data_IF_995795066764
#
_entry.id   IF_995795066764
#
_cell.length_a   1.000
_cell.length_b   1.000
_cell.length_c   1.000
_cell.angle_alpha   90.00
_cell.angle_beta   90.00
_cell.angle_gamma   90.00
#
_symmetry.space_group_name_H-M   'P 1'
#
loop_
_entity.id
_entity.type
_entity.pdbx_description
1 polymer ?
#
# COMPACT_ATOMS: atom_id res chain seq x y z
N UNK A 1 10.64 -6.22 15.58
CA UNK A 1 11.75 -5.86 16.44
C UNK A 1 12.29 -6.90 17.20
N UNK A 2 13.25 -6.31 18.35
CA UNK A 2 13.76 -7.59 19.14
C UNK A 2 12.89 -7.43 20.75
N UNK A 3 12.20 -8.46 20.81
CA UNK A 3 11.24 -8.41 21.95
C UNK A 3 12.13 -8.69 23.15
N UNK A 4 12.48 -7.92 24.39
CA UNK A 4 13.61 -8.34 24.89
C UNK A 4 12.98 -9.51 25.78
N UNK A 5 11.81 -9.96 25.74
CA UNK A 5 11.52 -10.91 26.57
C UNK A 5 11.98 -12.42 25.77
N UNK A 6 11.70 -12.61 24.78
CA UNK A 6 12.35 -13.36 23.62
C UNK A 6 13.77 -13.50 23.44
N UNK A 7 14.11 -12.47 23.23
CA UNK A 7 15.82 -12.81 23.04
C UNK A 7 16.28 -12.98 24.31
N UNK A 8 16.30 -12.84 25.94
CA UNK A 8 16.17 -13.14 27.27
C UNK A 8 16.16 -15.06 27.33
N UNK A 9 14.76 -15.58 26.58
CA UNK A 9 14.61 -16.95 26.84
C UNK A 9 15.57 -17.69 25.18
N UNK A 10 15.80 -16.77 24.59
CA UNK A 10 17.10 -17.50 23.30
C UNK A 10 18.52 -17.23 24.00
N UNK A 11 18.52 -16.33 25.40
CA UNK A 11 20.00 -16.49 25.57
C UNK A 11 20.85 -15.58 25.41
N UNK A 12 20.53 -14.44 24.52
CA UNK A 12 20.60 -12.66 24.38
C UNK A 12 20.51 -12.38 25.83
N UNK A 13 21.26 -11.18 25.96
CA UNK A 13 21.45 -10.23 27.23
C UNK A 13 20.02 -9.00 25.90
N UNK A 14 19.45 -8.76 26.35
CA UNK A 14 18.96 -7.74 25.93
C UNK A 14 19.31 -6.39 26.05
N UNK A 15 20.13 -5.85 27.46
CA UNK A 15 20.64 -5.06 27.67
C UNK A 15 22.35 -4.43 26.95
N UNK A 16 22.74 -6.03 26.71
CA UNK A 16 24.17 -5.38 26.23
C UNK A 16 24.12 -5.53 24.99
N UNK A 17 23.02 -6.24 23.85
CA UNK A 17 22.37 -5.86 22.79
C UNK A 17 22.41 -4.32 22.56
N UNK A 18 21.60 -3.61 23.26
CA UNK A 18 20.84 -2.57 23.36
C UNK A 18 22.07 -1.51 23.52
N UNK A 19 22.80 -1.33 24.54
CA UNK A 19 23.73 -0.33 24.67
C UNK A 19 24.67 -0.45 23.61
N UNK A 20 24.80 -1.93 23.51
CA UNK A 20 25.99 -2.53 22.16
C UNK A 20 25.60 -1.25 20.65
N UNK A 21 24.87 -1.77 20.25
CA UNK A 21 24.17 -0.98 19.59
C UNK A 21 23.94 0.37 19.37
N UNK A 22 23.59 1.23 20.47
CA UNK A 22 23.91 2.34 21.03
C UNK A 22 24.97 3.13 20.36
N UNK A 23 25.82 2.60 21.94
CA UNK A 23 27.66 3.03 21.21
C UNK A 23 28.01 2.69 19.92
N UNK A 24 27.44 2.12 19.23
CA UNK A 24 28.04 1.80 17.67
C UNK A 24 27.85 2.93 16.58
N UNK A 25 26.01 3.19 17.35
CA UNK A 25 25.61 4.34 16.24
C UNK A 25 25.77 5.86 16.85
N UNK A 26 26.32 5.58 18.07
CA UNK A 26 26.34 7.20 18.58
C UNK A 26 28.03 7.38 18.10
N UNK A 27 29.08 6.20 17.94
CA UNK A 27 30.04 6.74 17.62
C UNK A 27 30.10 6.86 16.00
N UNK A 28 29.34 6.54 15.23
CA UNK A 28 29.58 6.36 13.66
C UNK A 28 28.75 7.62 12.90
N UNK A 29 28.05 8.15 14.28
CA UNK A 29 27.37 9.56 14.20
C UNK A 29 28.27 10.57 14.45
N UNK A 30 29.01 10.79 15.56
CA UNK A 30 29.60 11.62 15.96
C UNK A 30 30.97 11.65 14.72
N UNK A 31 31.87 10.84 14.77
CA UNK A 31 32.78 10.45 13.93
C UNK A 31 32.40 10.57 12.18
N UNK A 32 31.05 10.32 12.07
CA UNK A 32 30.40 10.94 10.62
C UNK A 32 30.37 12.37 10.10
N UNK A 33 29.83 12.99 11.26
CA UNK A 33 29.22 14.64 11.25
C UNK A 33 30.73 15.11 11.28
N UNK A 34 31.70 15.13 11.86
CA UNK A 34 33.29 16.08 11.95
C UNK A 34 33.75 15.44 10.89
N UNK A 35 33.10 14.76 9.79
CA UNK A 35 33.88 14.22 8.71
C UNK A 35 33.36 14.81 7.31
N UNK A 36 32.13 14.40 7.26
CA UNK A 36 31.12 14.88 6.18
C UNK A 36 30.20 16.32 6.26
N UNK A 37 30.02 16.72 7.59
CA UNK A 37 29.11 17.67 8.15
C UNK A 37 27.51 16.89 8.40
N UNK A 38 26.84 17.41 9.28
CA UNK A 38 25.42 17.42 9.69
C UNK A 38 24.47 16.80 8.83
N UNK A 39 24.43 17.58 7.93
CA UNK A 39 22.89 17.40 6.53
C UNK A 39 23.33 15.90 5.97
N UNK A 40 24.29 15.38 5.61
CA UNK A 40 24.71 14.18 4.94
C UNK A 40 24.26 13.22 6.12
N UNK A 41 24.71 13.20 7.11
CA UNK A 41 24.95 12.12 7.94
C UNK A 41 23.34 11.75 8.14
N UNK A 42 22.72 12.86 8.70
CA UNK A 42 21.23 12.87 8.88
C UNK A 42 20.39 12.41 7.67
N UNK A 43 20.54 12.59 6.07
CA UNK A 43 20.37 12.12 5.24
C UNK A 43 20.54 10.44 5.15
N UNK A 44 21.60 10.69 5.24
CA UNK A 44 22.85 8.96 4.93
C UNK A 44 21.68 7.65 5.90
N UNK A 45 21.69 8.59 7.43
CA UNK A 45 21.49 7.75 8.17
C UNK A 45 19.85 7.18 8.63
N UNK A 46 19.11 7.90 7.63
CA UNK A 46 17.61 7.66 7.12
C UNK A 46 16.99 6.90 6.13
N UNK A 47 17.76 7.70 4.88
CA UNK A 47 16.93 7.54 3.84
C UNK A 47 16.98 6.20 3.32
N UNK A 48 18.78 5.77 2.78
CA UNK A 48 18.79 4.48 2.10
C UNK A 48 18.19 3.38 3.05
N UNK A 49 17.74 3.29 4.65
CA UNK A 49 17.03 2.62 5.64
C UNK A 49 15.58 2.58 5.36
N UNK A 50 15.02 3.51 4.97
CA UNK A 50 13.24 3.70 4.95
C UNK A 50 13.56 3.52 3.34
N UNK A 51 14.28 3.30 2.08
CA UNK A 51 13.98 2.86 1.02
C UNK A 51 14.53 1.42 0.97
N UNK A 52 14.94 0.73 1.66
CA UNK A 52 15.46 -0.48 1.73
C UNK A 52 14.08 -1.26 2.29
N UNK A 53 13.66 -0.81 3.11
CA UNK A 53 12.39 -1.43 3.70
C UNK A 53 11.37 -2.13 3.22
N UNK A 54 11.12 -0.56 1.86
CA UNK A 54 10.03 -0.91 0.68
C UNK A 54 10.58 -2.10 0.06
N UNK A 55 11.72 -3.04 -0.01
CA UNK A 55 11.97 -4.61 -0.61
C UNK A 55 11.67 -5.46 0.11
N UNK A 56 12.30 -5.30 1.08
CA UNK A 56 12.40 -6.14 2.77
C UNK A 56 11.83 -6.02 3.83
N UNK A 57 11.33 -7.12 4.40
CA UNK A 57 11.21 -6.82 5.82
C UNK A 57 11.89 -7.29 6.80
N UNK A 58 13.42 -8.22 6.22
CA UNK A 58 14.24 -8.83 6.55
C UNK A 58 15.39 -7.87 7.22
N UNK A 59 15.84 -8.19 8.52
CA UNK A 59 16.92 -6.99 8.98
C UNK A 59 18.28 -7.17 8.37
N UNK A 60 18.73 -8.76 8.24
CA UNK A 60 19.94 -8.62 7.72
C UNK A 60 19.67 -8.27 5.91
N UNK A 61 18.97 -8.42 5.42
CA UNK A 61 18.86 -7.84 3.90
C UNK A 61 18.19 -6.70 4.03
N UNK A 62 17.27 -5.52 4.63
CA UNK A 62 17.21 -4.09 4.56
C UNK A 62 18.76 -3.43 5.15
N UNK A 63 19.68 -4.46 6.29
CA UNK A 63 20.86 -3.86 6.62
C UNK A 63 21.98 -3.63 5.34
N UNK A 64 22.20 -4.89 4.13
CA UNK A 64 22.66 -4.82 2.57
C UNK A 64 22.06 -3.69 1.86
N UNK A 65 20.72 -3.76 1.57
CA UNK A 65 20.17 -2.84 0.67
C UNK A 65 20.24 -1.37 0.69
N UNK A 66 20.34 -1.54 2.17
CA UNK A 66 20.32 -0.05 2.76
C UNK A 66 21.75 0.60 2.74
N UNK A 67 22.79 -0.34 2.72
CA UNK A 67 24.14 0.15 2.26
C UNK A 67 24.11 -0.06 0.62
N UNK A 68 23.79 -0.71 -0.03
CA UNK A 68 24.09 -0.22 -1.52
C UNK A 68 23.38 0.65 -2.21
N UNK A 69 22.29 0.90 -1.58
CA UNK A 69 21.61 2.35 -1.79
C UNK A 69 21.88 3.72 -1.28
N UNK A 70 22.88 3.36 -0.16
CA UNK A 70 23.85 4.75 -0.03
C UNK A 70 25.20 5.19 -0.73
N UNK A 71 25.97 3.88 -0.91
CA UNK A 71 26.97 3.86 -2.17
C UNK A 71 26.09 4.59 -3.35
N UNK A 72 25.24 3.93 -3.43
CA UNK A 72 25.10 4.09 -5.04
C UNK A 72 24.31 5.87 -4.71
N UNK A 73 23.78 6.40 -3.65
CA UNK A 73 23.37 7.91 -3.87
C UNK A 73 24.68 8.39 -3.53
N UNK A 74 25.63 7.84 -3.11
CA UNK A 74 26.83 8.94 -2.45
C UNK A 74 27.70 8.89 -3.53
N UNK A 75 28.05 7.96 -4.80
CA UNK A 75 28.25 7.72 -6.04
C UNK A 75 27.74 8.72 -7.20
N UNK A 76 26.30 8.89 -7.41
CA UNK A 76 25.95 9.94 -8.63
C UNK A 76 25.61 10.92 -7.84
N UNK A 77 25.31 11.75 -6.12
CA UNK A 77 25.43 12.45 -5.97
C UNK A 77 27.03 13.50 -5.94
N UNK A 78 28.02 12.45 -5.66
CA UNK A 78 29.24 13.10 -5.88
C UNK A 78 29.61 13.73 -7.22
N UNK A 79 29.09 12.91 -8.21
CA UNK A 79 29.76 13.17 -9.57
C UNK A 79 28.30 13.92 -10.11
N UNK A 80 27.35 14.09 -9.52
CA UNK A 80 26.64 15.92 -10.05
C UNK A 80 27.27 16.72 -9.48
N UNK A 81 27.60 16.65 -8.14
CA UNK A 81 27.95 17.39 -7.74
C UNK A 81 29.36 18.28 -7.91
N UNK A 82 30.29 17.49 -8.37
CA UNK A 82 31.12 17.85 -9.55
C UNK A 82 31.28 18.99 -10.20
N UNK A 83 30.11 17.92 -11.15
CA UNK A 83 29.94 18.57 -12.46
C UNK A 83 29.07 20.02 -12.14
N UNK A 84 28.45 20.23 -11.56
CA UNK A 84 27.61 21.57 -11.42
C UNK A 84 27.97 22.32 -10.05
N UNK A 85 29.52 22.51 -10.01
CA UNK A 85 30.32 23.01 -8.64
C UNK A 85 29.37 23.33 -7.77
N UNK A 86 28.69 22.65 -7.08
CA UNK A 86 27.67 22.85 -5.93
C UNK A 86 27.69 21.76 -4.40
N UNK A 87 27.49 21.75 -3.29
CA UNK A 87 27.65 21.39 -2.10
C UNK A 87 27.65 20.17 -2.38
N UNK A 88 28.76 19.23 -2.20
CA UNK A 88 28.42 17.23 -2.37
C UNK A 88 27.90 17.16 -0.93
N UNK A 89 27.59 17.50 0.05
CA UNK A 89 26.74 17.36 1.05
C UNK A 89 25.35 17.23 0.73
N UNK A 90 24.92 19.03 -0.19
CA UNK A 90 23.62 18.60 -0.28
C UNK A 90 22.97 18.06 -1.57
N UNK A 91 23.94 17.54 -2.18
CA UNK A 91 23.50 16.98 -3.91
C UNK A 91 23.16 15.59 -3.32
N UNK A 92 23.85 14.65 -2.44
CA UNK A 92 23.68 13.44 -1.87
C UNK A 92 22.48 13.35 -1.11
N UNK A 93 22.09 14.65 0.09
CA UNK A 93 21.20 14.54 0.50
C UNK A 93 19.98 14.58 -0.33
N UNK A 94 20.16 15.18 -1.40
CA UNK A 94 18.98 15.82 -2.14
C UNK A 94 18.95 14.64 -3.40
N UNK A 95 19.72 13.52 -3.87
CA UNK A 95 19.70 12.40 -4.66
C UNK A 95 19.20 10.91 -3.75
N UNK A 96 19.26 11.24 -2.49
CA UNK A 96 19.12 10.29 -1.48
C UNK A 96 17.41 10.15 -1.34
N UNK A 97 16.80 11.60 -1.15
CA UNK A 97 15.09 12.02 -1.21
C UNK A 97 14.95 11.81 -2.47
N UNK A 98 15.38 11.96 -3.77
CA UNK A 98 14.84 11.86 -4.83
C UNK A 98 14.55 9.90 -5.22
N UNK A 99 15.77 9.08 -4.94
CA UNK A 99 16.00 7.43 -4.61
C UNK A 99 14.29 6.97 -3.88
N UNK A 100 14.49 7.59 -2.73
CA UNK A 100 13.78 7.31 -2.02
C UNK A 100 12.18 7.53 -2.40
N UNK A 101 11.59 8.96 -2.86
CA UNK A 101 10.64 9.36 -3.48
C UNK A 101 10.24 8.41 -4.94
N UNK A 102 11.27 8.08 -5.75
CA UNK A 102 10.83 6.86 -6.68
C UNK A 102 10.48 5.56 -5.82
N UNK A 103 11.23 5.05 -4.87
CA UNK A 103 10.95 4.16 -4.76
C UNK A 103 9.52 3.78 -3.69
N UNK A 104 9.15 4.98 -3.19
CA UNK A 104 7.74 4.90 -2.60
C UNK A 104 6.84 5.27 -3.77
N UNK A 105 6.96 5.69 -4.39
CA UNK A 105 5.81 6.08 -5.63
C UNK A 105 5.68 4.77 -6.15
N UNK A 106 6.63 4.15 -6.93
CA UNK A 106 6.91 3.30 -8.00
C UNK A 106 6.93 1.65 -7.63
N UNK A 107 7.14 1.59 -6.27
CA UNK A 107 7.37 0.00 -5.43
C UNK A 107 5.62 -0.76 -5.37
N UNK A 108 5.79 -1.61 -5.72
CA UNK A 108 4.55 -2.52 -5.32
C UNK A 108 3.90 -2.54 -3.84
N UNK A 109 4.88 -2.49 -3.08
CA UNK A 109 4.17 -2.03 -2.08
C UNK A 109 4.00 -0.54 -1.31
N UNK A 110 4.32 0.52 -2.31
CA UNK A 110 4.44 1.76 -2.36
C UNK A 110 2.63 2.33 -2.51
N UNK A 111 2.52 3.41 -2.13
CA UNK A 111 1.11 4.54 -2.07
C UNK A 111 0.46 4.26 -3.45
N UNK A 112 1.45 4.27 -4.20
CA UNK A 112 0.44 4.02 -5.40
C UNK A 112 -0.52 2.60 -5.87
N UNK A 113 0.28 1.97 -5.58
CA UNK A 113 0.11 0.53 -5.58
C UNK A 113 -1.31 0.11 -4.91
N UNK A 114 -0.64 0.54 -3.49
CA UNK A 114 -1.54 0.25 -2.46
C UNK A 114 -3.27 1.52 -2.56
N UNK A 115 -3.18 2.19 -3.08
CA UNK A 115 -4.23 3.32 -3.16
C UNK A 115 -5.14 2.38 -4.26
N UNK A 116 -4.38 2.15 -5.41
CA UNK A 116 -4.83 1.43 -6.84
C UNK A 116 -5.50 0.21 -6.33
N UNK A 117 -5.17 -0.96 -5.53
CA UNK A 117 -5.85 -1.86 -5.15
C UNK A 117 -7.02 -1.47 -4.14
N UNK A 118 -6.72 -0.49 -3.12
CA UNK A 118 -7.64 -0.32 -2.45
C UNK A 118 -9.17 -0.18 -3.14
N UNK A 119 -9.12 1.46 -4.68
CA UNK A 119 -10.01 1.02 -5.08
C UNK A 119 -10.54 0.16 -6.02
N UNK A 120 -9.56 -0.78 -6.02
CA UNK A 120 -10.20 -1.75 -7.10
C UNK A 120 -11.12 -2.96 -6.19
N UNK A 121 -10.73 -2.95 -4.94
CA UNK A 121 -11.13 -3.68 -3.74
C UNK A 121 -12.33 -3.14 -3.42
N UNK A 122 -12.53 -1.74 -3.51
CA UNK A 122 -13.89 -1.11 -2.80
C UNK A 122 -14.83 -1.39 -4.00
N UNK A 123 -14.49 -1.10 -5.43
CA UNK A 123 -15.30 -1.35 -6.07
C UNK A 123 -16.09 -2.55 -6.52
N UNK A 124 -15.05 -3.63 -6.32
CA UNK A 124 -15.44 -5.02 -6.08
C UNK A 124 -16.23 -5.50 -5.13
N UNK A 125 -16.41 -5.10 -3.90
CA UNK A 125 -17.05 -5.12 -2.65
C UNK A 125 -18.26 -3.96 -3.16
N UNK A 126 -18.46 -3.51 -3.50
CA UNK A 126 -19.93 -2.94 -3.44
C UNK A 126 -20.33 -3.15 -4.75
N UNK A 127 -20.12 -3.49 -5.41
CA UNK A 127 -20.44 -4.78 -6.59
C UNK A 127 -21.38 -5.59 -5.71
N UNK A 128 -20.63 -6.20 -5.16
CA UNK A 128 -20.63 -7.67 -4.42
C UNK A 128 -21.84 -7.30 -3.51
N UNK A 129 -21.89 -6.26 -2.66
CA UNK A 129 -23.46 -5.73 -1.88
C UNK A 129 -24.37 -5.38 -2.84
N UNK A 130 -24.36 -4.85 -4.10
CA UNK A 130 -25.21 -4.59 -4.72
C UNK A 130 -26.02 -6.00 -5.18
N UNK A 131 -25.15 -7.05 -5.61
CA UNK A 131 -25.51 -7.97 -6.08
C UNK A 131 -26.17 -8.70 -4.77
N UNK A 132 -25.65 -9.13 -3.60
CA UNK A 132 -26.52 -9.30 -2.59
C UNK A 132 -27.70 -8.84 -2.70
N UNK A 133 -27.54 -7.62 -1.86
CA UNK A 133 -29.63 -6.82 -2.03
C UNK A 133 -30.11 -7.28 -3.15
N UNK A 134 -29.77 -7.72 -4.45
CA UNK A 134 -30.94 -8.19 -5.62
C UNK A 134 -31.16 -9.55 -5.32
N UNK A 135 -29.90 -10.49 -4.74
CA UNK A 135 -30.19 -11.88 -4.83
C UNK A 135 -31.24 -11.97 -3.52
N UNK A 136 -31.27 -11.07 -2.07
CA UNK A 136 -32.02 -11.52 -1.16
C UNK A 136 -33.68 -10.77 -1.50
N UNK A 137 -33.53 -9.92 -2.38
CA UNK A 137 -35.09 -9.33 -2.47
C UNK A 137 -35.58 -10.60 -3.82
N UNK A 138 -35.18 -11.78 -4.21
CA UNK A 138 -35.60 -12.47 -5.48
C UNK A 138 -36.94 -13.22 -5.03
N UNK A 139 -37.01 -13.46 -4.00
CA UNK A 139 -38.00 -14.21 -3.26
C UNK A 139 -38.93 -13.72 -2.29
N UNK A 140 -39.00 -12.52 -2.20
CA UNK A 140 -40.27 -11.83 -1.40
C UNK A 140 -41.00 -11.22 -2.32
N UNK A 141 -42.51 -10.99 -1.39
CA UNK A 141 -43.66 -10.51 -1.55
C UNK A 141 -44.03 -9.20 -2.26
N UNK A 142 -42.96 -8.36 -2.28
CA UNK A 142 -42.52 -6.65 -2.44
C UNK A 142 -41.42 -6.79 -3.89
N UNK A 143 -41.82 -8.08 -4.63
CA UNK A 143 -40.13 -7.64 -5.50
C UNK A 143 -40.53 -6.92 -6.49
N UNK A 144 -41.71 -6.18 -6.89
CA UNK A 144 -41.45 -5.04 -8.20
C UNK A 144 -41.45 -3.90 -7.59
N UNK A 145 -41.11 -3.85 -6.09
CA UNK A 145 -41.20 -2.71 -5.57
C UNK A 145 -39.59 -2.03 -5.27
N UNK A 146 -39.13 -3.46 -4.29
CA UNK A 146 -37.61 -3.47 -3.93
C UNK A 146 -36.80 -3.54 -5.38
N UNK A 147 -37.13 -4.24 -6.19
CA UNK A 147 -36.32 -4.16 -7.73
C UNK A 147 -36.33 -2.96 -8.69
N UNK A 148 -37.16 -2.59 -8.32
CA UNK A 148 -37.00 -1.30 -9.37
C UNK A 148 -36.19 -0.33 -9.07
N UNK A 149 -35.71 0.13 -10.45
CA UNK A 149 -34.27 1.46 -10.27
C UNK A 149 -34.47 2.34 -9.85
N UNK A 150 -35.27 2.75 -9.72
CA UNK A 150 -35.94 4.37 -8.90
C UNK A 150 -35.94 3.99 -7.62
N UNK A 151 -36.02 2.78 -6.63
CA UNK A 151 -36.21 2.76 -5.45
C UNK A 151 -34.48 2.12 -4.42
N UNK A 152 -33.89 1.06 -5.62
CA UNK A 152 -32.47 0.60 -4.84
C UNK A 152 -31.43 1.76 -4.61
N UNK A 153 -32.02 3.25 -4.87
CA UNK A 153 -30.92 3.96 -4.98
C UNK A 153 -31.35 4.29 -3.07
N UNK A 154 -32.34 4.21 -2.72
CA UNK A 154 -32.63 4.89 -1.46
C UNK A 154 -32.44 3.59 -0.21
N UNK A 155 -33.11 2.32 -0.79
CA UNK A 155 -32.74 1.31 0.11
C UNK A 155 -30.99 1.38 -0.05
N UNK A 156 -29.87 1.43 -0.68
CA UNK A 156 -28.75 1.03 -0.02
C UNK A 156 -27.93 2.22 -0.08
N UNK A 157 -28.73 3.38 0.11
CA UNK A 157 -27.98 5.22 0.56
C UNK A 157 -27.29 5.67 -0.53
N UNK A 158 -27.65 4.82 -1.75
CA UNK A 158 -26.41 5.06 -2.91
C UNK A 158 -27.40 6.29 -3.81
N UNK A 159 -25.85 7.30 -4.37
CA UNK A 159 -26.00 7.85 -5.37
C UNK A 159 -27.22 7.08 -6.78
N UNK A 160 -28.10 8.04 -7.79
CA UNK A 160 -28.14 7.41 -8.73
C UNK A 160 -27.21 6.84 -9.19
N UNK A 161 -26.14 7.45 -9.84
CA UNK A 161 -24.76 7.35 -10.88
C UNK A 161 -24.20 6.32 -10.38
N UNK A 162 -23.99 5.88 -8.86
CA UNK A 162 -23.39 4.63 -8.39
C UNK A 162 -24.09 3.17 -8.52
N UNK A 163 -25.70 3.73 -9.13
CA UNK A 163 -26.45 2.36 -8.67
C UNK A 163 -26.52 2.17 -10.33
N UNK A 164 -26.51 3.47 -11.47
CA UNK A 164 -26.49 3.08 -12.69
C UNK A 164 -25.35 2.59 -13.44
N UNK A 165 -24.26 2.30 -12.29
CA UNK A 165 -22.84 2.13 -12.36
C UNK A 165 -22.79 1.02 -12.56
N UNK A 166 -23.50 0.32 -11.69
CA UNK A 166 -23.43 -1.42 -11.35
C UNK A 166 -24.45 -2.18 -12.22
N UNK A 167 -25.47 -1.64 -12.62
CA UNK A 167 -26.69 -1.95 -12.93
C UNK A 167 -26.32 -2.41 -14.73
N UNK A 168 -25.20 -1.31 -15.18
CA UNK A 168 -24.44 -1.30 -16.86
C UNK A 168 -23.39 -2.27 -16.54
N UNK A 169 -22.82 -2.11 -15.66
CA UNK A 169 -21.57 -3.80 -14.84
C UNK A 169 -22.21 -5.30 -15.19
N UNK A 170 -23.55 -5.12 -14.50
CA UNK A 170 -24.43 -6.10 -14.61
C UNK A 170 -24.68 -6.95 -15.22
N UNK A 171 -25.24 -5.92 -16.66
CA UNK A 171 -25.51 -6.42 -17.59
C UNK A 171 -24.45 -6.96 -18.72
N UNK A 172 -23.44 -5.90 -19.13
CA UNK A 172 -22.52 -6.14 -19.75
C UNK A 172 -21.56 -7.15 -19.66
N UNK A 173 -21.82 -8.03 -18.27
CA UNK A 173 -21.48 -9.35 -17.74
C UNK A 173 -22.48 -10.20 -17.73
N UNK A 174 -23.51 -9.97 -18.33
CA UNK A 174 -24.47 -10.92 -18.05
C UNK A 174 -25.04 -11.55 -16.71
N UNK A 175 -24.72 -10.84 -15.42
CA UNK A 175 -25.44 -11.39 -14.37
C UNK A 175 -26.45 -10.66 -14.05
N UNK A 176 -26.91 -9.76 -14.88
CA UNK A 176 -28.38 -9.02 -14.67
C UNK A 176 -29.26 -9.04 -16.18
N UNK A 177 -30.43 -8.62 -15.37
CA UNK A 177 -31.01 -8.54 -16.64
C UNK A 177 -32.23 -7.86 -16.12
N UNK A 178 -32.37 -6.72 -17.55
CA UNK A 178 -33.76 -5.57 -17.12
C UNK A 178 -35.35 -6.00 -18.01
N UNK A 179 -36.00 -6.12 -16.66
CA UNK A 179 -37.63 -6.29 -17.26
C UNK A 179 -38.43 -5.38 -16.64
N UNK A 180 -39.23 -5.13 -17.49
CA UNK A 180 -40.64 -3.51 -17.69
C UNK A 180 -39.48 -3.28 -15.99
N UNK A 181 -38.39 -2.33 -16.22
CA UNK A 181 -37.99 -1.73 -15.19
C UNK A 181 -37.28 -2.06 -13.75
N UNK A 182 -37.34 -3.65 -13.66
CA UNK A 182 -36.90 -4.48 -12.25
C UNK A 182 -35.42 -4.82 -12.51
N UNK A 183 -34.56 -4.52 -12.23
CA UNK A 183 -33.44 -5.66 -12.37
C UNK A 183 -33.44 -6.94 -11.67
N UNK A 184 -33.24 -7.69 -12.47
CA UNK A 184 -33.10 -8.93 -12.03
C UNK A 184 -31.69 -10.34 -11.95
N UNK A 185 -31.41 -10.83 -10.92
CA UNK A 185 -30.50 -11.50 -11.26
C UNK A 185 -30.53 -12.42 -12.03
N UNK A 186 -29.47 -13.05 -12.86
CA UNK A 186 -29.73 -13.96 -13.80
C UNK A 186 -28.86 -15.50 -13.42
N UNK A 187 -29.08 -16.70 -13.87
CA UNK A 187 -28.39 -17.61 -13.03
C UNK A 187 -27.25 -17.53 -13.11
N UNK A 188 -26.42 -16.97 -14.25
CA UNK A 188 -24.82 -16.56 -14.00
C UNK A 188 -24.44 -15.94 -12.95
N UNK A 189 -25.07 -14.42 -12.37
CA UNK A 189 -25.50 -13.54 -11.37
C UNK A 189 -25.47 -14.07 -10.13
N UNK A 190 -25.97 -15.42 -10.24
CA UNK A 190 -26.22 -16.01 -8.72
C UNK A 190 -25.34 -16.94 -9.05
N UNK A 191 -24.89 -17.58 -9.22
CA UNK A 191 -23.59 -18.46 -9.53
C UNK A 191 -22.13 -17.68 -9.09
N UNK A 192 -21.82 -16.37 -9.79
CA UNK A 192 -21.17 -15.69 -9.47
C UNK A 192 -21.01 -15.22 -7.93
N UNK A 193 -22.51 -14.98 -7.98
CA UNK A 193 -22.81 -14.51 -5.87
C UNK A 193 -22.41 -15.64 -5.33
N UNK A 194 -22.68 -16.77 -5.67
CA UNK A 194 -22.42 -18.10 -4.60
C UNK A 194 -20.93 -18.56 -4.33
N UNK A 195 -20.11 -18.05 -5.97
CA UNK A 195 -19.09 -18.58 -5.79
C UNK A 195 -17.99 -17.35 -4.82
N UNK A 196 -18.03 -16.08 -4.64
CA UNK A 196 -17.31 -15.49 -4.11
C UNK A 196 -18.02 -15.70 -2.55
N UNK A 197 -19.52 -15.65 -2.38
CA UNK A 197 -19.37 -15.61 -0.59
C UNK A 197 -18.92 -16.92 -0.31
N UNK A 198 -18.43 -17.85 -1.06
CA UNK A 198 -18.08 -19.39 -0.47
C UNK A 198 -16.27 -19.68 -0.02
N UNK A 199 -15.92 -18.51 -1.09
CA UNK A 199 -14.61 -18.17 -1.02
C UNK A 199 -13.64 -17.02 0.02
N UNK A 200 -14.85 -16.46 0.71
CA UNK A 200 -14.66 -16.09 1.97
C UNK A 200 -15.03 -16.32 3.04
#
# INVERSE_FOLDING_TARGET
SFDPSLAAVLGFSPVIIHYSLMALVSLTAVTSFSSVGSILVVALMVGPGITAMQFTKDLKYTIIYSALIAVFNTLVGYFIAILLNVTIAGVIASVTLLTFLIVITFFPKGIIFKQIRRNRQKNAFNFLVFLKHLYNHLDHENKELELNIDNIHNELNWSKRIVSKYIKKGLLNNYLKLENNLVIITTHGIDYHNQIMKEN
#
